data_IF_916687590151
#
_entry.id   IF_916687590151
#
_cell.length_a   1.000
_cell.length_b   1.000
_cell.length_c   1.000
_cell.angle_alpha   90.00
_cell.angle_beta   90.00
_cell.angle_gamma   90.00
#
_symmetry.space_group_name_H-M   'P 1'
#
loop_
_entity.id
_entity.type
_entity.pdbx_description
1 polymer ?
#
# COMPACT_ATOMS: atom_id res chain seq x y z
N UNK A 1 4.65 31.87 44.00
CA UNK A 1 4.22 30.31 43.98
C UNK A 1 4.58 29.89 42.20
N UNK A 2 5.90 29.54 42.31
CA UNK A 2 6.08 28.53 41.07
C UNK A 2 6.75 27.08 41.41
N UNK A 3 6.21 26.06 40.94
CA UNK A 3 6.28 25.00 40.82
C UNK A 3 6.26 24.38 39.63
N UNK A 4 6.60 24.75 38.18
CA UNK A 4 6.69 23.47 37.13
C UNK A 4 6.69 22.33 37.28
N UNK A 5 6.75 22.23 36.01
CA UNK A 5 7.12 20.18 35.87
C UNK A 5 6.50 18.83 36.49
N UNK A 6 5.73 17.84 36.12
CA UNK A 6 6.57 17.05 34.46
C UNK A 6 5.13 16.57 34.14
N UNK A 7 5.21 16.94 32.83
CA UNK A 7 4.01 15.76 31.64
C UNK A 7 5.53 14.97 31.49
N UNK A 8 5.67 13.99 31.69
CA UNK A 8 5.91 13.00 31.05
C UNK A 8 5.50 12.77 29.89
N UNK A 9 6.06 12.76 28.76
CA UNK A 9 5.50 12.54 27.60
C UNK A 9 6.23 10.75 27.60
N UNK A 10 5.59 10.04 28.06
CA UNK A 10 5.30 8.36 27.06
C UNK A 10 6.03 8.56 25.78
N UNK A 11 7.04 8.67 25.47
CA UNK A 11 7.47 8.35 24.19
C UNK A 11 6.80 7.01 24.39
N UNK A 12 5.92 6.25 23.31
CA UNK A 12 5.27 5.72 23.04
C UNK A 12 6.47 5.14 21.83
N UNK A 13 7.85 4.88 22.16
CA UNK A 13 8.22 3.97 20.84
C UNK A 13 7.75 2.47 20.18
N UNK A 14 6.83 3.03 19.26
CA UNK A 14 5.86 2.13 18.33
C UNK A 14 6.78 1.23 18.04
N UNK A 15 7.02 0.11 18.46
CA UNK A 15 7.93 -0.64 17.26
C UNK A 15 7.46 -0.91 15.82
N UNK A 16 6.75 -0.48 15.44
CA UNK A 16 7.14 -0.08 14.52
C UNK A 16 7.61 1.32 13.45
N UNK A 17 8.06 2.53 14.28
CA UNK A 17 8.90 2.92 13.61
C UNK A 17 10.07 3.14 13.10
N UNK A 18 10.61 1.96 12.97
CA UNK A 18 12.02 1.68 12.84
C UNK A 18 11.75 1.24 10.92
N UNK A 19 10.49 0.53 10.74
CA UNK A 19 10.37 -0.15 10.05
C UNK A 19 9.43 0.23 8.58
N UNK A 20 8.94 0.71 9.00
CA UNK A 20 7.42 1.55 8.15
C UNK A 20 8.26 2.44 7.13
N UNK A 21 9.64 2.92 6.84
CA UNK A 21 10.32 3.61 5.86
C UNK A 21 11.47 2.43 4.61
N UNK A 22 10.99 1.20 5.16
CA UNK A 22 11.54 0.16 4.28
C UNK A 22 10.71 -0.04 2.95
N UNK A 23 10.58 0.61 2.31
CA UNK A 23 10.46 0.41 0.53
C UNK A 23 9.09 -0.24 0.08
N UNK A 24 8.14 0.92 -0.04
CA UNK A 24 7.23 0.31 -1.16
C UNK A 24 7.70 0.66 -2.45
N UNK A 25 8.09 -0.28 -3.41
CA UNK A 25 8.51 0.01 -4.73
C UNK A 25 7.71 -0.13 -5.45
N UNK A 26 7.81 0.31 -6.87
CA UNK A 26 7.30 0.40 -8.07
C UNK A 26 6.85 -1.17 -8.46
N UNK A 27 5.93 -2.09 -8.96
CA UNK A 27 5.66 -3.18 -9.46
C UNK A 27 5.06 -3.11 -10.55
N UNK A 28 5.94 -3.62 -12.46
CA UNK A 28 5.07 -3.42 -13.61
C UNK A 28 4.46 -1.85 -13.81
N UNK A 29 5.11 -1.16 -13.08
CA UNK A 29 4.79 0.56 -13.49
C UNK A 29 3.70 0.96 -12.50
N UNK A 30 2.74 -0.06 -11.51
CA UNK A 30 1.88 0.46 -10.36
C UNK A 30 2.79 0.83 -9.14
N UNK A 31 2.80 2.24 -8.41
CA UNK A 31 2.74 2.25 -7.64
C UNK A 31 2.48 1.54 -5.99
N UNK A 32 3.09 0.85 -4.99
CA UNK A 32 2.84 0.20 -4.17
C UNK A 32 3.28 0.89 -3.00
N UNK A 33 2.54 1.67 -1.73
CA UNK A 33 2.75 2.19 -0.44
C UNK A 33 2.31 1.64 0.68
N UNK A 34 3.11 1.77 1.90
CA UNK A 34 2.24 1.82 2.84
C UNK A 34 1.81 2.85 3.70
N UNK A 35 0.95 2.72 4.75
CA UNK A 35 0.33 3.88 5.58
C UNK A 35 0.05 3.85 6.82
N UNK A 36 0.37 4.23 7.55
CA UNK A 36 -0.18 3.67 9.13
C UNK A 36 -1.57 4.47 9.35
N UNK A 37 -2.74 3.87 9.95
CA UNK A 37 -4.02 3.99 9.94
C UNK A 37 -4.96 3.80 11.38
N UNK A 38 -4.97 4.48 11.98
CA UNK A 38 -5.77 3.98 13.18
C UNK A 38 -4.77 3.07 14.38
N UNK A 39 -3.33 3.28 13.93
CA UNK A 39 -2.16 2.02 14.49
C UNK A 39 -2.19 1.27 13.69
N UNK A 40 -2.59 1.19 12.48
CA UNK A 40 -2.85 -0.30 11.77
C UNK A 40 -2.20 -0.28 10.53
N UNK A 41 -1.34 -0.67 9.85
CA UNK A 41 -0.49 -0.96 8.68
C UNK A 41 -1.57 -1.18 7.75
N UNK A 42 -1.21 -0.48 6.54
CA UNK A 42 -1.73 -0.47 5.58
C UNK A 42 -1.18 -0.38 4.64
N UNK A 43 -1.53 -1.52 3.52
CA UNK A 43 -0.80 -1.34 1.98
C UNK A 43 -1.94 -0.89 0.98
N UNK A 44 -1.48 0.10 0.26
CA UNK A 44 -1.80 1.15 -0.53
C UNK A 44 -1.46 0.52 -1.99
N UNK A 45 -2.17 0.31 -3.09
CA UNK A 45 -1.21 0.85 -4.57
C UNK A 45 -2.17 1.23 -5.54
N UNK A 46 -1.65 1.78 -6.63
CA UNK A 46 -2.18 3.14 -7.24
C UNK A 46 -1.25 2.63 -8.96
N UNK A 47 -2.91 2.83 -9.90
CA UNK A 47 -2.40 2.43 -11.24
C UNK A 47 -1.97 3.49 -11.82
N UNK A 48 -0.51 3.72 -12.61
CA UNK A 48 0.13 4.20 -13.17
C UNK A 48 -0.46 5.41 -13.95
N UNK A 49 -1.51 5.32 -14.43
CA UNK A 49 -2.62 6.18 -15.01
C UNK A 49 -3.97 7.14 -13.71
N UNK A 50 -3.64 6.59 -13.17
CA UNK A 50 -4.38 7.55 -11.47
C UNK A 50 -3.33 8.24 -10.68
N UNK A 51 -3.37 9.39 -10.30
CA UNK A 51 -2.96 10.27 -9.44
C UNK A 51 -3.05 10.17 -7.71
N UNK A 52 -3.78 9.08 -7.83
CA UNK A 52 -4.20 9.13 -6.22
C UNK A 52 -4.55 7.67 -5.91
N UNK A 53 -3.72 7.23 -4.56
CA UNK A 53 -4.28 5.59 -4.26
C UNK A 53 -5.63 5.16 -4.03
N UNK A 54 -6.12 5.03 -5.20
CA UNK A 54 -7.47 3.71 -4.76
C UNK A 54 -7.90 2.83 -4.25
N UNK A 55 -6.62 1.96 -4.03
CA UNK A 55 -6.42 0.52 -4.08
C UNK A 55 -5.90 0.48 -2.20
N UNK A 56 -6.10 -0.31 -1.78
CA UNK A 56 -5.67 -0.75 -0.13
C UNK A 56 -6.18 -1.67 0.85
N UNK A 57 -5.25 -2.58 1.23
CA UNK A 57 -6.02 -3.13 2.50
C UNK A 57 -5.19 -3.25 3.20
N UNK A 58 -5.62 -3.83 4.85
CA UNK A 58 -5.13 -3.95 5.73
C UNK A 58 -4.12 -5.15 5.69
N UNK A 59 -2.77 -4.70 6.21
CA UNK A 59 -2.03 -5.84 6.15
C UNK A 59 -2.33 -7.14 7.38
N UNK A 60 -2.11 -8.30 6.60
CA UNK A 60 -2.63 -9.14 7.24
C UNK A 60 -1.99 -9.89 8.47
N UNK A 61 -2.74 -11.31 8.97
CA UNK A 61 -1.83 -11.65 10.53
C UNK A 61 -0.72 -11.84 9.76
N UNK A 62 -0.22 -12.86 8.55
CA UNK A 62 0.53 -13.39 7.74
C UNK A 62 1.74 -12.47 7.63
N UNK A 63 1.36 -10.80 7.84
CA UNK A 63 2.64 -10.02 8.18
C UNK A 63 2.76 -9.40 6.47
N UNK A 64 3.30 -8.14 6.74
CA UNK A 64 3.96 -7.25 5.04
C UNK A 64 4.05 -7.68 3.92
N UNK A 65 4.70 -9.02 3.96
CA UNK A 65 5.53 -9.95 2.84
C UNK A 65 4.15 -10.56 2.09
N UNK A 66 3.41 -11.24 2.79
CA UNK A 66 2.64 -11.97 2.07
C UNK A 66 1.46 -10.86 1.81
N UNK A 67 1.06 -9.98 2.74
CA UNK A 67 0.49 -8.91 1.77
C UNK A 67 0.64 -8.06 0.56
N UNK A 68 1.98 -8.25 0.52
CA UNK A 68 2.66 -7.62 -0.50
C UNK A 68 2.40 -8.23 -1.54
N UNK A 69 2.75 -9.83 -1.85
CA UNK A 69 2.96 -10.89 -2.94
C UNK A 69 1.24 -11.27 -3.30
N UNK A 70 -0.21 -10.91 -2.23
CA UNK A 70 -1.12 -10.87 -2.97
C UNK A 70 -1.44 -9.50 -3.38
N UNK A 71 -1.02 -8.42 -3.74
CA UNK A 71 -1.05 -7.19 -4.12
C UNK A 71 -0.52 -7.55 -5.03
N UNK A 72 0.48 -7.73 -5.32
CA UNK A 72 0.93 -8.12 -6.80
C UNK A 72 0.81 -9.14 -7.68
N UNK A 73 -0.22 -9.81 -6.88
CA UNK A 73 -0.77 -11.34 -7.45
C UNK A 73 -2.57 -9.97 -8.40
N UNK A 74 -3.01 -9.62 -7.22
CA UNK A 74 -3.84 -8.31 -8.23
C UNK A 74 -3.46 -7.59 -9.11
N UNK A 75 -2.59 -7.33 -9.19
CA UNK A 75 -2.34 -6.45 -9.93
C UNK A 75 -1.54 -6.90 -10.93
N UNK A 76 -0.96 -8.50 -11.04
CA UNK A 76 -0.76 -8.91 -12.53
C UNK A 76 -2.38 -9.60 -13.06
N UNK A 77 -3.12 -10.11 -12.63
CA UNK A 77 -4.44 -10.25 -12.70
C UNK A 77 -4.80 -8.82 -13.56
N UNK A 78 -5.01 -7.76 -12.82
CA UNK A 78 -5.77 -6.58 -13.77
C UNK A 78 -4.87 -5.96 -15.59
N UNK A 79 -3.70 -6.38 -14.70
CA UNK A 79 -2.71 -6.24 -16.27
C UNK A 79 -3.42 -7.27 -17.26
N UNK A 80 -3.40 -8.54 -17.37
CA UNK A 80 -4.28 -9.61 -17.84
C UNK A 80 -5.45 -9.11 -18.21
N UNK A 81 -6.57 -8.67 -17.42
CA UNK A 81 -7.62 -8.51 -17.89
C UNK A 81 -7.57 -7.04 -18.36
N UNK A 82 -7.05 -6.31 -18.35
CA UNK A 82 -6.84 -5.17 -19.42
C UNK A 82 -6.21 -5.79 -20.65
N UNK A 83 -5.42 -6.22 -20.66
CA UNK A 83 -4.54 -6.43 -21.86
C UNK A 83 -5.90 -7.86 -22.97
N UNK A 84 -6.62 -8.47 -22.52
CA UNK A 84 -7.62 -9.17 -23.34
C UNK A 84 -8.83 -8.30 -23.40
N UNK A 85 -9.19 -6.99 -22.88
CA UNK A 85 -10.52 -6.41 -23.14
C UNK A 85 -9.75 -5.72 -24.08
N UNK A 86 -8.60 -5.01 -24.42
CA UNK A 86 -7.78 -4.68 -25.60
C UNK A 86 -8.00 -5.17 -26.98
N UNK A 87 -7.71 -6.94 -26.41
CA UNK A 87 -7.75 -7.92 -27.90
C UNK A 87 -9.32 -7.74 -28.31
N UNK A 88 -10.12 -8.12 -27.41
CA UNK A 88 -11.68 -8.04 -28.00
C UNK A 88 -12.18 -6.52 -28.77
N UNK A 89 -11.56 -5.70 -28.11
CA UNK A 89 -11.70 -4.49 -29.14
C UNK A 89 -11.11 -4.39 -30.17
N UNK A 90 -10.25 -4.48 -30.58
CA UNK A 90 -9.56 -4.67 -31.52
C UNK A 90 -9.91 -5.66 -32.92
N UNK A 91 -10.57 -6.93 -32.39
CA UNK A 91 -11.77 -7.46 -33.19
C UNK A 91 -12.87 -7.25 -33.43
N UNK A 92 -13.28 -6.23 -32.65
CA UNK A 92 -14.58 -6.04 -32.78
C UNK A 92 -14.53 -4.79 -34.07
N UNK A 93 -13.02 -4.52 -34.49
CA UNK A 93 -12.82 -3.02 -35.33
C UNK A 93 -13.07 -3.69 -36.33
N UNK A 94 -13.21 -4.64 -36.90
CA UNK A 94 -12.94 -5.64 -38.19
C UNK A 94 -13.95 -5.98 -38.88
#
# INVERSE_FOLDING_TARGET
>A
MLLTSQRESLEQSSPYKADIEQIPGGYKGWSITTKLINGKLWLRWQHPKENLPRYGCLVGENGLSATIDHVRMMIDLMIKLESEVQKQKHLQEW
#
